data_IF_875714212701
#
_entry.id   IF_875714212701
#
_cell.length_a   1.000
_cell.length_b   1.000
_cell.length_c   1.000
_cell.angle_alpha   90.00
_cell.angle_beta   90.00
_cell.angle_gamma   90.00
#
_symmetry.space_group_name_H-M   'P 1'
#
loop_
_entity.id
_entity.type
_entity.pdbx_description
1 polymer ?
#
# COMPACT_ATOMS: atom_id res chain seq x y z
N UNK A 1 -2.31 3.42 -13.56
CA UNK A 1 -2.42 4.18 -11.84
C UNK A 1 -2.37 5.90 -12.83
N UNK A 2 -2.84 6.25 -11.42
CA UNK A 2 -3.25 7.36 -11.52
C UNK A 2 -2.60 8.03 -10.40
N UNK A 3 -1.17 9.21 -11.34
CA UNK A 3 -0.65 9.60 -10.02
C UNK A 3 -1.20 10.26 -9.00
N UNK A 4 -0.63 10.70 -7.49
CA UNK A 4 -0.78 11.30 -6.67
C UNK A 4 -2.28 10.81 -6.21
N UNK A 5 -2.80 9.85 -6.42
CA UNK A 5 -3.62 8.93 -5.55
C UNK A 5 -3.43 8.00 -4.28
N UNK A 6 -3.95 7.50 -3.52
CA UNK A 6 -3.60 6.53 -2.75
C UNK A 6 -3.19 6.99 -1.44
N UNK A 7 -2.79 6.12 -0.91
CA UNK A 7 -2.35 6.39 0.52
C UNK A 7 -1.46 5.79 1.65
N UNK A 8 -0.42 5.33 2.00
CA UNK A 8 0.33 4.44 2.46
C UNK A 8 -0.84 3.90 3.88
N UNK A 9 -0.59 2.31 4.00
CA UNK A 9 -0.87 1.84 4.65
C UNK A 9 0.16 1.77 6.06
N UNK A 10 -0.93 2.37 7.43
CA UNK A 10 0.33 2.51 8.83
C UNK A 10 -0.31 1.11 9.42
N UNK A 11 0.61 0.72 10.11
CA UNK A 11 0.75 0.02 11.52
C UNK A 11 -0.81 -0.50 12.57
N UNK A 12 -1.48 1.26 12.35
CA UNK A 12 -2.65 1.15 13.62
C UNK A 12 -3.92 0.84 12.40
N UNK A 13 -4.13 0.96 10.53
CA UNK A 13 -5.05 0.29 9.96
C UNK A 13 -4.34 -1.06 9.88
N UNK A 14 -3.82 -1.46 9.68
CA UNK A 14 -3.10 -3.38 9.52
C UNK A 14 -3.66 -3.77 10.66
N UNK A 15 -3.35 -3.57 12.42
CA UNK A 15 -3.61 -4.34 13.08
C UNK A 15 -5.25 -3.88 13.90
N UNK A 16 -5.89 -3.48 13.34
CA UNK A 16 -7.14 -3.72 13.14
C UNK A 16 -7.85 -3.51 11.63
N UNK A 17 -7.21 -4.73 10.92
CA UNK A 17 -7.45 -5.54 9.46
C UNK A 17 -8.02 -4.20 8.51
N UNK A 18 -8.19 -2.82 8.49
CA UNK A 18 -8.21 -2.24 7.95
C UNK A 18 -7.41 -2.27 6.36
N UNK A 19 -8.33 -1.95 5.30
CA UNK A 19 -7.28 -1.67 3.87
C UNK A 19 -7.43 -0.66 4.01
N UNK A 20 -5.94 -0.37 3.21
CA UNK A 20 -5.66 1.01 2.76
C UNK A 20 -5.94 1.04 0.92
N UNK A 21 -6.57 2.49 0.25
CA UNK A 21 -6.39 2.50 -0.75
C UNK A 21 -5.06 2.93 -1.11
N UNK A 22 -4.21 2.20 -1.58
CA UNK A 22 -2.90 2.06 -1.92
C UNK A 22 -2.83 2.81 -3.41
N UNK A 23 -3.80 2.68 -4.21
CA UNK A 23 -3.54 3.30 -5.90
C UNK A 23 -4.94 3.12 -6.55
N UNK A 24 -4.86 4.01 -7.45
CA UNK A 24 -6.18 3.90 -7.84
C UNK A 24 -6.06 4.05 -10.16
N UNK A 25 -6.23 3.55 -10.59
CA UNK A 25 -6.38 2.94 -12.29
C UNK A 25 -7.29 2.98 -12.91
N UNK A 26 -7.16 4.53 -13.95
CA UNK A 26 -7.69 4.17 -14.74
C UNK A 26 -7.89 3.36 -16.06
N UNK A 27 -9.16 2.39 -15.63
CA UNK A 27 -9.26 1.14 -16.70
C UNK A 27 -10.17 1.39 -17.64
N UNK A 28 -9.79 0.88 -18.83
CA UNK A 28 -10.51 1.21 -20.78
C UNK A 28 -10.53 -0.03 -21.15
N UNK A 29 -11.84 -0.65 -20.99
CA UNK A 29 -11.96 -2.36 -21.57
C UNK A 29 -11.32 -3.45 -20.98
N UNK A 30 -10.79 -2.75 -19.79
CA UNK A 30 -9.66 -4.05 -18.91
C UNK A 30 -10.29 -3.70 -17.32
N UNK A 31 -10.34 -4.85 -16.42
CA UNK A 31 -10.36 -4.91 -14.97
C UNK A 31 -9.39 -5.67 -14.26
N UNK A 32 -8.77 -5.10 -13.58
CA UNK A 32 -7.68 -5.68 -12.51
C UNK A 32 -8.77 -6.81 -11.43
N UNK A 33 -7.91 -7.89 -11.38
CA UNK A 33 -8.95 -8.69 -10.46
C UNK A 33 -8.10 -9.60 -9.69
N UNK A 34 -6.92 -9.69 -9.93
CA UNK A 34 -5.52 -9.48 -8.94
C UNK A 34 -4.47 -8.91 -9.03
N UNK A 35 -3.55 -8.89 -7.54
CA UNK A 35 -2.51 -8.10 -8.07
C UNK A 35 -1.27 -9.02 -7.12
N UNK A 36 0.07 -8.41 -7.59
CA UNK A 36 1.14 -9.42 -7.39
C UNK A 36 2.20 -7.90 -6.73
N UNK A 37 2.29 -8.53 -5.43
CA UNK A 37 2.87 -7.36 -4.25
C UNK A 37 4.14 -6.81 -5.14
N UNK A 38 5.23 -8.28 -5.56
CA UNK A 38 6.78 -8.17 -6.04
C UNK A 38 7.99 -7.11 -5.22
N UNK A 39 8.42 -6.90 -5.96
CA UNK A 39 9.60 -6.07 -5.08
C UNK A 39 9.12 -4.10 -5.56
N UNK A 40 10.08 -3.42 -4.24
CA UNK A 40 9.65 -2.59 -4.87
C UNK A 40 9.35 -1.00 -4.23
N UNK A 41 8.49 -2.32 -3.07
CA UNK A 41 7.88 -1.23 -1.61
C UNK A 41 9.16 -0.44 -0.83
N UNK A 42 8.54 0.73 -0.37
CA UNK A 42 9.00 1.32 0.91
C UNK A 42 8.12 1.75 1.61
N UNK A 43 9.11 1.29 3.36
CA UNK A 43 7.79 1.38 4.51
C UNK A 43 9.18 2.64 5.09
N UNK A 44 9.05 2.57 6.23
CA UNK A 44 9.71 3.13 7.57
C UNK A 44 9.08 3.00 8.53
N UNK A 45 9.66 2.00 10.11
CA UNK A 45 9.56 1.76 11.21
C UNK A 45 8.70 2.77 12.14
N UNK A 46 8.64 2.55 13.01
CA UNK A 46 8.30 3.55 14.55
C UNK A 46 9.35 4.10 14.64
N UNK A 47 10.87 4.01 14.68
CA UNK A 47 11.69 4.77 15.10
C UNK A 47 12.37 5.95 13.83
N UNK A 48 11.55 5.70 12.45
CA UNK A 48 11.71 6.63 11.60
C UNK A 48 12.85 5.28 10.60
N UNK A 49 13.77 4.28 10.61
CA UNK A 49 14.49 3.85 10.08
C UNK A 49 13.25 3.24 8.50
N UNK A 50 13.85 3.57 7.09
CA UNK A 50 13.69 3.19 5.94
C UNK A 50 13.88 1.75 5.72
N UNK A 51 13.26 1.20 4.72
CA UNK A 51 13.13 -0.06 4.32
C UNK A 51 13.04 -0.24 3.01
N UNK A 52 13.64 -0.92 2.02
CA UNK A 52 13.41 -1.57 0.85
C UNK A 52 12.57 -2.96 0.94
N UNK A 53 11.84 -3.25 0.26
CA UNK A 53 10.65 -4.23 0.64
C UNK A 53 10.42 -4.78 -0.49
N UNK A 54 11.11 -6.20 -0.49
CA UNK A 54 10.89 -7.05 -1.42
C UNK A 54 9.49 -8.04 -0.57
N UNK A 55 8.19 -8.23 -1.62
CA UNK A 55 7.37 -8.72 -1.09
C UNK A 55 6.42 -9.98 -2.07
N UNK A 56 8.23 -10.31 -2.98
CA UNK A 56 7.53 -11.46 -3.77
C UNK A 56 7.26 -12.59 -3.46
N UNK A 57 7.80 -12.71 -2.26
CA UNK A 57 7.65 -14.09 -1.27
C UNK A 57 6.00 -14.33 -0.39
N UNK A 58 5.67 -13.16 -0.60
CA UNK A 58 3.98 -12.36 0.18
C UNK A 58 4.66 -12.35 1.50
N UNK A 59 5.94 -12.09 2.01
CA UNK A 59 6.80 -11.77 3.44
C UNK A 59 7.77 -11.45 3.36
N UNK A 60 7.54 -10.30 4.72
CA UNK A 60 9.13 -9.29 4.57
C UNK A 60 9.62 -9.76 6.05
N UNK A 61 11.03 -9.90 6.34
CA UNK A 61 11.47 -9.59 7.41
C UNK A 61 12.97 -9.02 7.75
N UNK A 62 12.95 -8.48 8.76
CA UNK A 62 13.95 -7.63 8.90
C UNK A 62 14.51 -7.17 9.86
N UNK A 63 15.36 -6.31 10.81
CA UNK A 63 15.87 -5.85 12.18
C UNK A 63 16.43 -4.20 11.71
N UNK A 64 15.28 -3.37 12.79
CA UNK A 64 15.62 -2.36 13.27
C UNK A 64 16.56 -1.85 14.02
N UNK A 65 17.48 -1.96 13.53
CA UNK A 65 18.95 -1.41 14.83
C UNK A 65 18.42 -0.19 15.31
N UNK A 66 17.69 0.67 15.19
CA UNK A 66 17.56 2.01 15.56
C UNK A 66 16.48 1.67 16.69
N UNK A 67 15.58 1.30 16.17
CA UNK A 67 14.53 0.54 17.31
C UNK A 67 15.50 -0.94 18.52
N UNK A 68 15.89 -1.70 17.98
CA UNK A 68 16.40 -2.74 18.85
C UNK A 68 15.33 -3.55 18.61
N UNK A 69 14.75 -3.77 17.48
CA UNK A 69 13.59 -4.64 17.52
C UNK A 69 13.27 -5.38 15.70
N UNK A 70 12.64 -6.75 16.36
CA UNK A 70 12.35 -6.90 14.37
C UNK A 70 11.35 -6.58 14.09
N UNK A 71 11.63 -6.02 13.12
CA UNK A 71 10.34 -5.62 12.01
C UNK A 71 9.88 -7.03 10.65
N UNK A 72 8.53 -6.44 10.73
CA UNK A 72 8.33 -7.62 9.44
C UNK A 72 6.31 -7.26 8.75
N UNK A 73 6.30 -7.98 7.57
CA UNK A 73 5.02 -7.74 6.54
C UNK A 73 4.80 -9.01 6.19
N UNK A 74 3.72 -9.72 6.15
CA UNK A 74 3.07 -10.64 6.26
C UNK A 74 1.97 -10.49 6.05
N UNK A 75 1.08 -11.76 5.51
CA UNK A 75 -0.20 -12.14 4.99
C UNK A 75 -1.39 -10.36 4.43
N UNK A 76 -0.21 -10.36 3.35
CA UNK A 76 -0.78 -9.50 2.48
C UNK A 76 -1.81 -9.62 1.45
N UNK A 77 -2.67 -8.88 1.43
CA UNK A 77 -3.79 -8.91 0.79
C UNK A 77 -4.43 -7.99 -0.06
N UNK A 78 -4.76 -8.34 -1.18
CA UNK A 78 -5.28 -6.78 -2.04
C UNK A 78 -6.49 -6.91 -2.78
N UNK A 79 -7.27 -5.96 -2.76
CA UNK A 79 -8.90 -6.27 -3.09
C UNK A 79 -8.88 -4.89 -4.45
N UNK A 80 -9.51 -5.28 -5.55
CA UNK A 80 -9.91 -4.22 -6.16
C UNK A 80 -11.09 -3.19 -5.93
N UNK A 81 -11.80 -1.80 -5.78
CA UNK A 81 -13.11 -1.72 -5.64
C UNK A 81 -13.05 -0.47 -6.58
N UNK A 82 -14.39 -0.05 -7.40
CA UNK A 82 -14.41 0.28 -8.25
C UNK A 82 -14.78 1.83 -7.38
N UNK A 83 -14.16 3.47 -7.80
CA UNK A 83 -14.47 4.16 -6.94
C UNK A 83 -14.45 5.29 -8.17
N UNK A 84 -15.61 5.95 -7.28
CA UNK A 84 -16.87 7.66 -7.24
C UNK A 84 -15.30 8.88 -8.21
N UNK A 85 -15.26 8.73 -9.42
CA UNK A 85 -14.52 10.04 -9.71
C UNK A 85 -15.83 11.74 -8.97
N UNK A 86 -14.98 12.46 -7.92
CA UNK A 86 -15.70 13.59 -7.38
C UNK A 86 -14.56 14.71 -8.15
N UNK A 87 -15.10 16.08 -8.59
CA UNK A 87 -14.27 16.56 -9.19
C UNK A 87 -14.85 18.04 -8.36
N UNK A 88 -14.45 18.67 -8.00
CA UNK A 88 -14.12 20.30 -7.41
C UNK A 88 -12.79 20.85 -7.69
N UNK A 89 -13.68 22.43 -8.07
CA UNK A 89 -12.82 23.34 -7.99
C UNK A 89 -11.42 22.85 -9.44
N UNK A 90 -11.43 21.87 -10.01
CA UNK A 90 -9.97 21.43 -11.18
C UNK A 90 -9.31 20.36 -10.68
N UNK A 91 -9.71 19.70 -9.33
CA UNK A 91 -9.05 18.98 -8.22
C UNK A 91 -10.00 17.57 -8.23
N UNK A 92 -9.39 16.55 -8.82
CA UNK A 92 -10.12 15.02 -8.91
C UNK A 92 -10.21 14.37 -7.68
N UNK A 93 -11.02 14.15 -6.86
CA UNK A 93 -10.88 12.71 -5.59
C UNK A 93 -11.79 11.17 -6.35
N UNK A 94 -11.18 10.43 -5.82
CA UNK A 94 -11.52 9.02 -5.99
C UNK A 94 -12.06 8.62 -4.66
N UNK A 95 -13.47 8.32 -4.55
CA UNK A 95 -13.44 7.35 -3.51
C UNK A 95 -14.58 6.54 -3.32
#
# INVERSE_FOLDING_TARGET
MIPGQGTPLTIEQSQKGEKACLMVFDCRGYEPVEFSFADGWMAESLEGTPFNIDCSEGEFADYDEKGECPVGLGKLESAFKVVKKNERAGKARYV
#
